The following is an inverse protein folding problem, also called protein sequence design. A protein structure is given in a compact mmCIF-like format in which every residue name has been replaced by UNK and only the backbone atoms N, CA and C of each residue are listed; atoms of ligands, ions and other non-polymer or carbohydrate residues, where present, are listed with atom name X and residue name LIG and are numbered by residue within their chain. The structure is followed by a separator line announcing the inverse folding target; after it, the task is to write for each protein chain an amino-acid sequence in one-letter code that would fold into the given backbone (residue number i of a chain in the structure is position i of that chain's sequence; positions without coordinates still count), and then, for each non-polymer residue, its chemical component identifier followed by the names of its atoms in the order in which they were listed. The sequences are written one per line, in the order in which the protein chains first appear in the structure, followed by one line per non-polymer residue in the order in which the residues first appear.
data_IF_545959945878
#
_entry.id   IF_545959945878
#
_cell.length_a   1.000
_cell.length_b   1.000
_cell.length_c   1.000
_cell.angle_alpha   90.00
_cell.angle_beta   90.00
_cell.angle_gamma   90.00
#
_symmetry.space_group_name_H-M   'P 1'
#
loop_
_entity.id
_entity.type
_entity.pdbx_description
1 polymer ?
#
# COMPACT_ATOMS: atom_id res chain seq x y z
N UNK A 1 13.90 -6.32 9.97
CA UNK A 1 12.68 -7.09 9.71
C UNK A 1 11.89 -6.80 9.18
N UNK A 2 11.26 -8.03 8.50
CA UNK A 2 10.00 -7.43 7.87
C UNK A 2 8.88 -6.79 8.27
N UNK A 3 7.78 -6.19 7.99
CA UNK A 3 6.96 -5.84 8.73
C UNK A 3 5.81 -6.05 7.47
N UNK A 4 4.37 -6.13 8.18
CA UNK A 4 3.35 -6.19 7.23
C UNK A 4 2.37 -5.09 7.56
N UNK A 5 2.04 -4.59 6.48
CA UNK A 5 1.41 -2.95 6.98
C UNK A 5 0.38 -2.98 6.47
N UNK A 6 -0.97 -2.89 6.53
CA UNK A 6 -2.55 -2.78 6.19
C UNK A 6 -2.73 -1.86 6.32
N UNK A 7 -3.84 -1.37 5.01
CA UNK A 7 -4.20 -0.35 4.99
C UNK A 7 -5.88 -0.83 4.86
N UNK A 8 -7.01 0.08 5.83
CA UNK A 8 -8.54 -0.56 5.56
C UNK A 8 -9.00 0.20 5.28
N UNK A 9 -9.50 0.76 4.21
CA UNK A 9 -10.81 1.73 3.74
C UNK A 9 -11.85 1.23 3.68
N UNK A 10 -13.22 1.54 5.26
CA UNK A 10 -14.45 1.01 5.53
C UNK A 10 -15.54 0.92 4.21
N UNK A 11 -15.74 2.12 3.73
CA UNK A 11 -16.36 2.01 2.24
C UNK A 11 -16.08 2.64 1.19
N UNK A 12 -16.05 1.69 0.20
CA UNK A 12 -15.65 1.84 -1.33
C UNK A 12 -14.26 1.19 -1.12
N UNK A 13 -13.36 2.40 -1.49
CA UNK A 13 -12.19 2.40 -1.49
C UNK A 13 -11.23 1.93 -3.02
N UNK A 14 -12.42 1.11 -3.59
CA UNK A 14 -11.64 0.61 -4.64
C UNK A 14 -11.08 2.13 -5.78
N UNK A 15 -11.54 2.75 -5.81
CA UNK A 15 -11.87 4.14 -6.94
C UNK A 15 -10.46 4.71 -6.11
N UNK A 16 -10.44 4.75 -4.80
CA UNK A 16 -9.05 5.41 -3.78
C UNK A 16 -7.91 4.61 -4.66
N UNK A 17 -8.12 3.28 -4.57
CA UNK A 17 -6.94 2.81 -4.81
C UNK A 17 -6.35 2.33 -5.83
N UNK A 18 -7.65 2.32 -7.28
CA UNK A 18 -6.92 2.53 -8.33
C UNK A 18 -6.06 3.85 -8.97
N UNK A 19 -7.02 5.22 -7.90
CA UNK A 19 -6.63 6.40 -8.17
C UNK A 19 -4.74 6.57 -7.86
N UNK A 20 -4.43 5.79 -6.51
CA UNK A 20 -3.60 6.14 -6.00
C UNK A 20 -2.41 4.98 -6.69
N UNK A 21 -2.46 3.84 -7.63
CA UNK A 21 -1.78 3.15 -8.54
C UNK A 21 -1.68 4.30 -9.72
N UNK A 22 -2.34 4.91 -9.96
CA UNK A 22 -2.45 5.65 -11.60
C UNK A 22 -1.66 6.48 -11.07
N UNK A 23 -1.69 7.39 -10.07
CA UNK A 23 -0.69 8.43 -9.35
C UNK A 23 0.76 8.62 -9.71
N UNK A 24 0.85 6.89 -8.52
CA UNK A 24 2.42 6.46 -8.05
C UNK A 24 3.04 5.40 -9.37
N UNK A 25 2.49 5.40 -10.58
CA UNK A 25 2.86 4.56 -11.42
C UNK A 25 2.95 5.07 -12.97
N UNK A 26 2.77 6.73 -12.65
CA UNK A 26 2.26 7.74 -13.72
C UNK A 26 1.59 6.92 -14.59
N UNK A 27 0.12 6.47 -14.69
CA UNK A 27 -0.54 5.87 -15.56
C UNK A 27 -0.53 4.60 -15.84
N UNK A 28 0.71 3.22 -15.17
CA UNK A 28 1.42 2.25 -16.04
C UNK A 28 0.22 0.94 -15.62
N UNK A 29 0.22 0.80 -14.32
CA UNK A 29 -0.76 0.36 -13.28
C UNK A 29 0.08 -0.36 -12.36
N UNK A 30 -0.34 -1.09 -11.78
CA UNK A 30 0.81 -1.86 -10.99
C UNK A 30 0.68 -3.36 -10.91
N UNK A 31 1.47 -4.02 -11.52
CA UNK A 31 1.24 -5.38 -12.25
C UNK A 31 2.76 -5.94 -11.97
N UNK A 32 3.78 -5.34 -11.37
CA UNK A 32 5.14 -5.65 -10.67
C UNK A 32 5.17 -5.17 -9.62
N UNK A 33 5.97 -5.83 -8.34
CA UNK A 33 6.88 -5.18 -7.72
C UNK A 33 7.65 -3.78 -7.90
N UNK A 34 8.31 -3.97 -9.00
CA UNK A 34 9.25 -3.02 -9.39
C UNK A 34 8.69 -1.66 -10.23
N UNK A 35 7.16 -1.89 -10.19
CA UNK A 35 6.20 -0.94 -10.97
C UNK A 35 6.19 0.18 -9.87
N UNK A 36 6.46 -0.16 -8.16
CA UNK A 36 6.65 1.08 -7.40
C UNK A 36 8.13 1.60 -7.35
N UNK A 37 7.79 3.23 -7.13
CA UNK A 37 9.07 3.79 -7.33
C UNK A 37 9.77 3.92 -5.84
N UNK A 38 9.58 2.65 -5.40
CA UNK A 38 10.45 2.73 -3.83
C UNK A 38 10.66 0.99 -3.40
N UNK A 39 12.07 1.03 -3.01
CA UNK A 39 12.95 -0.16 -2.75
C UNK A 39 12.34 -0.64 -1.67
N UNK A 40 12.42 -1.91 -1.32
CA UNK A 40 11.99 -2.95 -0.25
C UNK A 40 10.78 -3.13 -0.32
N UNK A 41 9.91 -3.60 -1.06
CA UNK A 41 8.29 -3.99 -1.05
C UNK A 41 8.52 -5.28 -1.35
N UNK A 42 7.88 -6.47 -0.50
CA UNK A 42 8.49 -8.00 -1.14
C UNK A 42 7.30 -8.35 -1.50
N UNK A 43 5.71 -7.76 -0.90
CA UNK A 43 4.55 -8.44 -1.71
C UNK A 43 3.31 -7.14 -1.61
N UNK A 44 2.93 -7.16 -2.54
CA UNK A 44 1.30 -6.61 -2.87
C UNK A 44 0.31 -7.17 -2.80
N UNK A 45 -0.63 -7.03 -1.79
CA UNK A 45 -1.84 -7.42 -2.17
C UNK A 45 -3.26 -7.04 -1.59
N UNK A 46 -4.21 -6.94 -2.63
CA UNK A 46 -5.33 -5.48 -2.65
C UNK A 46 -6.30 -6.20 -3.23
N UNK A 47 -7.50 -5.81 -2.54
CA UNK A 47 -8.68 -7.15 -2.42
C UNK A 47 -10.34 -6.24 -1.49
N UNK A 48 -11.29 -6.54 -1.94
CA UNK A 48 -12.60 -6.04 -1.20
C UNK A 48 -12.21 -6.59 0.22
N UNK A 49 -12.81 -5.93 1.14
CA UNK A 49 -13.43 -6.14 2.57
C UNK A 49 -14.55 -6.87 2.52
N UNK A 50 -15.06 -8.29 3.03
CA UNK A 50 -16.65 -8.70 3.26
C UNK A 50 -17.32 -7.67 4.10
N UNK A 51 -18.15 -7.34 3.67
CA UNK A 51 -19.54 -6.59 4.38
C UNK A 51 -19.00 -4.82 3.22
N UNK A 52 -17.82 -4.95 2.56
CA UNK A 52 -18.10 -3.36 1.75
C UNK A 52 -16.49 -2.88 2.55
N UNK A 53 -15.78 -2.24 1.56
CA UNK A 53 -14.87 -1.32 2.06
C UNK A 53 -13.31 -2.32 0.97
N UNK A 54 -12.28 -1.47 1.33
CA UNK A 54 -11.13 -2.19 0.39
C UNK A 54 -10.27 -2.51 1.54
N UNK A 55 -8.99 -3.94 1.16
CA UNK A 55 -8.07 -3.90 2.13
C UNK A 55 -6.49 -3.59 0.90
N UNK A 56 -5.87 -3.12 1.35
CA UNK A 56 -4.37 -3.24 0.92
C UNK A 56 -3.75 -3.55 2.06
N UNK A 57 -2.77 -4.82 1.61
CA UNK A 57 -1.41 -5.31 2.47
C UNK A 57 -0.43 -5.52 1.96
N UNK A 58 0.50 -5.11 2.72
CA UNK A 58 1.91 -4.75 1.96
C UNK A 58 2.89 -5.23 2.93
N UNK A 59 4.00 -5.93 2.38
CA UNK A 59 4.95 -6.73 3.14
C UNK A 59 6.24 -5.94 2.77
N UNK A 60 6.73 -4.70 3.79
CA UNK A 60 8.10 -4.42 3.48
C UNK A 60 8.94 -4.94 4.16
N UNK A 61 10.65 -4.66 3.83
CA UNK A 61 11.74 -5.16 4.43
C UNK A 61 12.23 -4.61 5.78
N UNK A 62 11.57 -3.30 5.44
CA UNK A 62 11.91 -3.03 7.04
C UNK A 62 10.77 -1.19 7.02
N UNK A 63 10.99 -1.04 8.44
CA UNK A 63 9.95 0.22 8.76
C UNK A 63 10.83 1.25 8.24
N UNK A 64 12.36 1.96 7.84
CA UNK A 64 12.47 2.31 6.87
C UNK A 64 12.68 2.40 5.39
N UNK A 65 12.18 0.87 4.93
CA UNK A 65 12.12 1.09 3.62
C UNK A 65 10.27 1.60 3.84
N UNK A 66 9.29 1.08 4.49
CA UNK A 66 8.28 2.05 4.56
C UNK A 66 7.72 3.28 4.75
N UNK A 67 8.60 3.99 5.68
CA UNK A 67 8.96 5.60 5.87
C UNK A 67 9.43 5.76 4.32
N UNK A 68 10.22 5.63 3.62
CA UNK A 68 11.00 6.22 2.36
C UNK A 68 9.61 5.99 1.40
N UNK A 69 8.67 5.10 1.25
CA UNK A 69 7.26 5.18 0.61
C UNK A 69 6.79 5.77 1.24
N UNK A 70 6.47 5.77 2.38
CA UNK A 70 5.50 7.23 2.78
C UNK A 70 5.74 8.46 2.33
N UNK A 71 6.98 9.24 2.03
CA UNK A 71 7.45 10.16 1.27
C UNK A 71 6.81 10.57 0.24
N UNK A 72 6.73 9.25 -0.41
CA UNK A 72 5.76 9.38 -1.82
C UNK A 72 4.26 9.47 -1.74
N UNK A 73 3.55 8.08 -0.75
CA UNK A 73 2.55 8.43 -0.78
C UNK A 73 1.49 8.83 0.05
N UNK A 74 2.51 9.72 0.95
CA UNK A 74 1.63 10.60 1.85
C UNK A 74 1.09 11.66 1.19
N UNK A 75 1.87 12.62 -0.04
CA UNK A 75 1.11 13.59 -0.77
C UNK A 75 0.13 13.05 -1.81
N UNK A 76 0.19 11.97 -2.43
CA UNK A 76 -0.79 11.84 -3.19
C UNK A 76 -1.98 11.36 -2.31
N UNK A 77 -1.90 10.66 -1.00
CA UNK A 77 -2.92 10.53 -0.64
C UNK A 77 -4.06 11.66 0.36
N UNK A 78 -3.27 12.34 0.48
CA UNK A 78 -3.35 14.03 0.64
C UNK A 78 -4.18 14.95 -0.33
N UNK A 79 -3.83 14.71 -1.42
CA UNK A 79 -4.46 15.18 -2.39
C UNK A 79 -5.86 14.75 -3.12
N UNK A 80 -5.92 13.25 -2.46
CA UNK A 80 -7.23 12.26 -2.92
C UNK A 80 -7.91 12.64 -1.75
N UNK A 81 -7.63 13.79 -0.86
CA UNK A 81 -8.94 13.85 0.39
C UNK A 81 -8.39 12.94 1.69
N UNK A 82 -7.40 11.93 1.48
CA UNK A 82 -7.33 10.45 2.54
C UNK A 82 -5.52 10.93 3.20
N UNK A 83 -5.76 12.66 3.62
CA UNK A 83 -4.14 12.82 4.62
C UNK A 83 -4.20 12.23 5.84
N UNK A 84 -5.36 11.81 6.19
CA UNK A 84 -5.57 10.91 7.42
C UNK A 84 -5.63 9.65 7.55
N UNK A 85 -5.43 8.97 6.23
CA UNK A 85 -5.81 7.55 6.50
C UNK A 85 -3.95 7.14 6.84
N UNK A 86 -4.17 6.09 7.76
CA UNK A 86 -3.24 5.09 8.53
C UNK A 86 -2.92 4.00 8.41
N UNK A 87 -2.19 3.23 8.43
CA UNK A 87 -1.83 1.67 7.84
C UNK A 87 -1.70 1.21 9.83
N UNK A 88 -2.22 -0.21 9.74
CA UNK A 88 -1.95 -1.27 10.77
C UNK A 88 -0.42 -1.49 10.50
N UNK A 89 0.35 -1.38 11.57
CA UNK A 89 1.66 -1.69 11.19
C UNK A 89 1.92 -3.13 12.39
N UNK A 90 2.57 -4.45 11.70
CA UNK A 90 2.67 -5.52 13.00
C UNK A 90 3.85 -6.17 12.37
N UNK A 91 5.28 -6.74 13.26
CA UNK A 91 5.97 -7.35 12.77
C UNK A 91 5.61 -8.38 11.33
N UNK A 92 6.16 -9.07 10.46
CA UNK A 92 6.38 -10.11 9.57
C UNK A 92 6.81 -11.13 10.62
N UNK A 93 6.32 -12.44 11.25
CA UNK A 93 6.47 -13.96 11.69
C UNK A 93 7.40 -14.49 10.46
N UNK A 94 7.01 -14.62 9.14
CA UNK A 94 7.20 -15.83 8.55
C UNK A 94 6.88 -15.06 7.01
N UNK A 95 7.33 -14.69 6.35
CA UNK A 95 7.03 -14.22 4.96
C UNK A 95 7.75 -15.46 3.61
N UNK A 96 6.25 -15.57 3.11
CA UNK A 96 6.82 -16.53 1.78
C UNK A 96 5.88 -16.48 0.63
N UNK A 97 6.91 -16.16 -0.37
CA UNK A 97 6.38 -16.00 -1.66
C UNK A 97 7.78 -16.72 -2.37
N UNK A 98 6.90 -16.81 -3.60
CA UNK A 98 7.05 -17.29 -5.04
C UNK A 98 8.67 -17.21 -5.49
#
# INVERSE_FOLDING_TARGET
MAIIVTFDVPDGGQDLYEAVVSRVTDGQGFTRLADIPSAGLIAHIAGPLEGGGWRVTDVWESTEALENWAKTLGPVLADLGHADLRPAITPAHNVVVA
#
